data_IF_633245511789
#
_entry.id   IF_633245511789
#
_cell.length_a   1.000
_cell.length_b   1.000
_cell.length_c   1.000
_cell.angle_alpha   90.00
_cell.angle_beta   90.00
_cell.angle_gamma   90.00
#
_symmetry.space_group_name_H-M   'P 1'
#
loop_
_entity.id
_entity.type
_entity.pdbx_description
1 polymer ?
#
# COMPACT_ATOMS: atom_id res chain seq x y z
N UNK A 1 -12.30 -11.61 52.91
CA UNK A 1 -10.81 -11.10 51.98
C UNK A 1 -10.80 -11.78 50.96
N UNK A 2 -10.79 -10.93 49.76
CA UNK A 2 -11.26 -11.54 48.63
C UNK A 2 -9.81 -11.93 48.39
N UNK A 3 -9.83 -13.09 47.66
CA UNK A 3 -9.48 -13.50 46.66
C UNK A 3 -9.23 -12.60 45.64
N UNK A 4 -8.11 -12.20 45.05
CA UNK A 4 -7.35 -11.15 43.98
C UNK A 4 -7.71 -12.33 42.64
N UNK A 5 -9.17 -11.89 41.93
CA UNK A 5 -9.17 -12.72 41.14
C UNK A 5 -8.22 -12.01 39.99
N UNK A 6 -7.09 -12.14 40.16
CA UNK A 6 -5.46 -12.03 38.70
C UNK A 6 -6.15 -12.25 37.71
N UNK A 7 -6.94 -11.38 36.80
CA UNK A 7 -7.17 -10.94 35.41
C UNK A 7 -6.37 -11.77 34.60
N UNK A 8 -6.60 -12.46 34.18
CA UNK A 8 -5.35 -13.37 32.63
C UNK A 8 -5.28 -12.25 31.96
N UNK A 9 -4.44 -11.42 31.44
CA UNK A 9 -3.72 -10.88 30.73
C UNK A 9 -3.35 -11.37 29.62
N UNK A 10 -4.03 -10.56 28.35
CA UNK A 10 -3.30 -11.29 27.04
C UNK A 10 -2.02 -10.89 26.79
N UNK A 11 -2.24 -9.55 27.10
CA UNK A 11 -0.27 -8.95 27.07
C UNK A 11 0.72 -9.58 28.27
N UNK A 12 2.08 -10.03 27.59
CA UNK A 12 2.64 -10.35 28.07
C UNK A 12 3.85 -9.49 29.34
N UNK A 13 3.36 -8.21 28.74
CA UNK A 13 3.92 -6.94 29.45
C UNK A 13 2.61 -6.32 30.00
N UNK A 14 2.94 -5.32 30.84
CA UNK A 14 2.00 -4.14 31.69
C UNK A 14 2.22 -3.24 30.43
N UNK A 15 0.72 -3.33 29.42
CA UNK A 15 0.77 -1.94 28.26
C UNK A 15 0.59 -0.86 28.54
N UNK A 16 1.09 -0.07 27.30
CA UNK A 16 1.35 1.46 27.70
C UNK A 16 -0.40 2.37 27.44
N UNK A 17 -0.88 2.91 28.67
CA UNK A 17 -2.64 3.25 28.12
C UNK A 17 -2.15 4.52 27.12
N UNK A 18 -0.85 5.19 27.54
CA UNK A 18 -0.36 6.56 27.06
C UNK A 18 -0.32 6.87 25.10
N UNK A 19 0.51 5.87 25.24
CA UNK A 19 1.38 6.00 23.89
C UNK A 19 0.37 5.51 22.60
N UNK A 20 -0.29 4.23 23.15
CA UNK A 20 -1.54 3.86 21.53
C UNK A 20 -2.57 5.17 21.53
N UNK A 21 -2.41 6.51 22.51
CA UNK A 21 -3.40 7.07 22.37
C UNK A 21 -3.35 8.81 21.70
N UNK A 22 -1.80 8.82 21.95
CA UNK A 22 -0.47 10.04 21.40
C UNK A 22 -0.59 9.21 19.88
N UNK A 23 -0.36 8.15 19.65
CA UNK A 23 -0.03 7.61 17.81
C UNK A 23 -1.23 7.36 17.08
N UNK A 24 -2.14 7.26 17.93
CA UNK A 24 -3.86 7.40 17.29
C UNK A 24 -3.89 8.74 17.20
N UNK A 25 -3.56 9.68 17.82
CA UNK A 25 -3.85 10.74 17.24
C UNK A 25 -3.42 11.17 16.29
N UNK A 26 -1.50 10.94 16.08
CA UNK A 26 -0.84 11.32 15.28
C UNK A 26 -1.21 10.93 13.79
N UNK A 27 -1.13 9.51 13.64
CA UNK A 27 -2.02 8.62 12.85
C UNK A 27 -3.56 9.49 12.05
N UNK A 28 -4.38 9.92 13.06
CA UNK A 28 -5.64 10.77 12.85
C UNK A 28 -5.21 11.96 12.10
N UNK A 29 -4.21 13.02 12.72
CA UNK A 29 -4.10 14.19 11.89
C UNK A 29 -3.09 13.84 10.54
N UNK A 30 -2.30 12.64 10.35
CA UNK A 30 -1.59 12.14 8.84
C UNK A 30 -3.32 11.54 7.74
N UNK A 31 -3.85 11.13 8.11
CA UNK A 31 -4.88 10.78 7.61
C UNK A 31 -6.07 11.68 7.34
N UNK A 32 -6.15 13.32 7.95
CA UNK A 32 -6.71 14.53 8.22
C UNK A 32 -6.59 15.31 7.06
N UNK A 33 -4.63 15.05 7.07
CA UNK A 33 -3.98 15.93 6.11
C UNK A 33 -4.33 14.92 4.63
N UNK A 34 -4.31 13.44 4.31
CA UNK A 34 -4.21 13.18 3.46
C UNK A 34 -5.89 13.41 2.82
N UNK A 35 -6.70 13.14 3.39
CA UNK A 35 -8.39 13.56 2.92
C UNK A 35 -8.34 14.94 2.56
N UNK A 36 -7.82 16.09 3.03
CA UNK A 36 -7.68 17.69 2.47
C UNK A 36 -6.72 17.06 1.08
N UNK A 37 -5.88 16.62 1.43
CA UNK A 37 -5.10 16.89 -0.04
C UNK A 37 -5.48 16.17 -1.35
N UNK A 38 -6.53 14.62 -1.04
CA UNK A 38 -7.53 14.32 -1.90
C UNK A 38 -8.22 14.80 -2.44
N UNK A 39 -8.79 16.08 -1.73
CA UNK A 39 -10.19 17.07 -1.88
C UNK A 39 -9.30 18.44 -2.92
N UNK A 40 -7.81 18.69 -2.34
CA UNK A 40 -7.16 19.58 -2.91
C UNK A 40 -6.42 19.39 -4.52
N UNK A 41 -6.14 18.14 -4.60
CA UNK A 41 -5.55 17.39 -5.99
C UNK A 41 -6.63 16.49 -6.92
N UNK A 42 -8.10 16.13 -5.91
CA UNK A 42 -8.86 15.54 -6.08
C UNK A 42 -8.47 14.12 -6.92
N UNK A 43 -7.70 13.13 -6.22
CA UNK A 43 -6.90 12.23 -6.36
C UNK A 43 -7.71 11.16 -5.62
N UNK A 44 -8.54 11.11 -5.15
CA UNK A 44 -9.69 10.24 -4.42
C UNK A 44 -9.30 8.80 -4.99
N UNK A 45 -9.85 8.60 -6.45
CA UNK A 45 -9.77 7.21 -6.86
C UNK A 45 -8.39 6.16 -6.99
N UNK A 46 -6.81 7.24 -6.79
CA UNK A 46 -5.55 6.75 -7.05
C UNK A 46 -5.48 6.51 -5.24
N UNK A 47 -5.31 6.93 -4.59
CA UNK A 47 -4.93 7.06 -3.00
C UNK A 47 -6.09 6.21 -2.06
N UNK A 48 -7.27 6.39 -2.77
CA UNK A 48 -8.49 5.59 -2.29
C UNK A 48 -8.27 4.76 -0.99
N UNK A 49 -7.20 3.71 -1.27
CA UNK A 49 -7.19 2.54 -0.28
C UNK A 49 -6.19 3.29 0.83
N UNK A 50 -5.26 4.17 0.69
CA UNK A 50 -4.23 5.30 1.70
C UNK A 50 -4.94 5.54 2.40
N UNK A 51 -6.62 6.30 2.28
CA UNK A 51 -7.58 6.69 3.02
C UNK A 51 -8.14 5.71 3.78
N UNK A 52 -8.13 4.49 3.04
CA UNK A 52 -9.02 3.07 3.95
C UNK A 52 -7.58 2.42 4.93
N UNK A 53 -6.37 3.06 4.46
CA UNK A 53 -5.23 2.03 5.18
C UNK A 53 -5.18 2.87 6.88
N UNK A 54 -5.28 4.35 6.15
CA UNK A 54 -5.32 5.14 7.59
C UNK A 54 -6.57 5.41 8.44
N UNK A 55 -7.24 5.01 7.83
CA UNK A 55 -8.87 5.14 8.80
C UNK A 55 -8.64 3.32 10.12
N UNK A 56 -8.31 2.19 9.29
CA UNK A 56 -8.19 1.22 9.97
C UNK A 56 -6.75 0.96 10.87
N UNK A 57 -6.11 2.08 10.26
CA UNK A 57 -4.31 1.83 11.24
C UNK A 57 -4.73 3.13 12.39
N UNK A 58 -5.69 4.20 12.15
CA UNK A 58 -6.53 4.72 13.23
C UNK A 58 -7.22 4.35 14.78
N UNK A 59 -8.16 3.47 13.76
CA UNK A 59 -9.15 2.36 14.45
C UNK A 59 -8.38 1.53 15.19
N UNK A 60 -7.26 0.56 14.81
CA UNK A 60 -6.27 0.28 15.57
C UNK A 60 -5.76 0.25 16.85
N UNK A 61 -5.25 1.57 16.66
CA UNK A 61 -4.79 2.45 17.99
C UNK A 61 -5.61 2.53 18.75
N UNK A 62 -6.39 3.16 18.33
CA UNK A 62 -7.37 3.90 19.48
C UNK A 62 -8.00 2.52 20.13
N UNK A 63 -8.34 1.00 19.44
CA UNK A 63 -9.08 -0.34 20.10
C UNK A 63 -7.66 -0.39 20.89
N UNK A 64 -6.83 -0.13 20.52
CA UNK A 64 -5.44 -0.48 21.34
C UNK A 64 -5.05 0.28 23.04
N UNK A 65 -5.09 1.23 22.56
CA UNK A 65 -5.55 2.25 23.95
C UNK A 65 -7.11 1.90 24.81
N UNK A 66 -7.76 1.54 24.32
CA UNK A 66 -9.06 0.68 25.42
C UNK A 66 -8.77 -0.39 25.63
N UNK A 67 -8.41 -0.97 24.56
CA UNK A 67 -8.07 -2.67 25.31
C UNK A 67 -6.56 -2.62 26.14
N UNK A 68 -5.83 -1.79 26.39
CA UNK A 68 -4.26 -1.57 27.23
C UNK A 68 -5.32 -1.43 28.98
N UNK A 69 -6.59 -0.48 28.93
CA UNK A 69 -7.20 -0.57 30.17
C UNK A 69 -8.20 -1.40 30.57
N UNK A 70 -8.60 -3.04 29.65
CA UNK A 70 -9.35 -3.80 29.39
C UNK A 70 -8.38 -5.22 29.18
N UNK A 71 -6.88 -5.13 30.09
CA UNK A 71 -6.53 -6.07 29.44
C UNK A 71 -6.99 -7.75 29.51
N UNK A 72 -7.60 -8.40 30.29
CA UNK A 72 -8.26 -9.58 30.14
C UNK A 72 -9.75 -9.61 29.18
N UNK A 73 -9.84 -8.56 28.65
CA UNK A 73 -11.03 -8.52 27.06
C UNK A 73 -10.25 -9.23 25.61
N UNK A 74 -10.26 -10.41 25.66
CA UNK A 74 -9.91 -10.61 24.66
C UNK A 74 -10.73 -10.15 23.44
N UNK A 75 -11.92 -10.42 23.10
CA UNK A 75 -12.48 -9.13 22.10
C UNK A 75 -11.95 -8.18 21.25
N UNK A 76 -11.47 -7.18 22.65
CA UNK A 76 -10.96 -6.07 22.47
C UNK A 76 -9.55 -6.50 22.02
N UNK A 77 -8.60 -7.26 22.68
CA UNK A 77 -7.30 -7.92 21.84
C UNK A 77 -7.22 -8.07 20.94
N UNK A 78 -8.27 -8.98 20.22
CA UNK A 78 -8.29 -9.46 18.84
C UNK A 78 -8.37 -8.32 18.43
N UNK A 79 -9.57 -7.83 18.34
CA UNK A 79 -9.81 -6.13 17.59
C UNK A 79 -8.65 -5.16 16.93
N UNK A 80 -8.30 -4.67 17.99
CA UNK A 80 -6.88 -3.80 18.14
C UNK A 80 -6.04 -4.69 17.62
N UNK A 81 -5.43 -5.85 17.42
CA UNK A 81 -4.34 -6.28 16.12
C UNK A 81 -5.04 -6.66 15.10
N UNK A 82 -6.15 -7.34 14.48
CA UNK A 82 -6.81 -7.42 13.67
C UNK A 82 -6.46 -6.51 12.68
N UNK A 83 -7.13 -4.99 13.43
CA UNK A 83 -7.28 -3.40 12.88
C UNK A 83 -5.63 -2.62 12.10
N UNK A 84 -4.68 -2.93 13.34
CA UNK A 84 -3.52 -2.83 13.37
C UNK A 84 -2.84 -3.17 12.51
N UNK A 85 -3.01 -4.95 12.02
CA UNK A 85 -2.58 -5.60 10.91
C UNK A 85 -2.55 -6.02 9.70
N UNK A 86 -4.16 -5.72 9.79
CA UNK A 86 -4.94 -5.08 8.34
C UNK A 86 -4.80 -3.72 7.42
N UNK A 87 -4.21 -3.02 7.91
CA UNK A 87 -3.99 -1.44 7.98
C UNK A 87 -2.56 -1.39 6.75
N UNK A 88 -1.81 -2.26 6.99
CA UNK A 88 -0.54 -2.39 5.99
C UNK A 88 -0.86 -2.72 4.78
N UNK A 89 -1.18 -4.20 4.98
CA UNK A 89 -1.58 -4.47 3.25
C UNK A 89 -2.44 -3.66 2.70
N UNK A 90 -3.61 -3.06 2.87
CA UNK A 90 -3.96 -1.63 2.30
C UNK A 90 -3.53 -0.47 1.66
N UNK A 91 -2.83 0.05 2.79
CA UNK A 91 -1.42 0.87 2.32
C UNK A 91 -0.93 0.24 1.53
N UNK A 92 -0.46 -0.92 1.24
CA UNK A 92 0.39 -1.49 -0.28
C UNK A 92 -0.87 -1.23 -1.28
N UNK A 93 -2.05 -1.76 -1.42
CA UNK A 93 -2.50 -1.74 -2.04
C UNK A 93 -2.61 -0.38 -2.63
N UNK A 94 -2.50 1.24 -1.86
CA UNK A 94 -2.73 2.57 -2.46
C UNK A 94 -0.96 2.25 -3.36
N UNK A 95 0.05 2.01 -2.92
CA UNK A 95 1.17 1.80 -3.68
C UNK A 95 1.02 1.13 -4.88
N UNK A 96 0.67 -0.18 -4.90
CA UNK A 96 0.11 -0.92 -6.45
C UNK A 96 -0.60 0.09 -6.89
N UNK A 97 -1.23 0.83 -7.13
CA UNK A 97 -2.41 1.89 -7.84
C UNK A 97 -1.51 2.46 -8.43
N UNK A 98 -0.28 3.45 -7.60
CA UNK A 98 0.16 4.41 -8.10
C UNK A 98 1.26 3.84 -8.44
N UNK A 99 1.58 2.41 -8.68
CA UNK A 99 2.53 1.41 -9.48
C UNK A 99 2.01 2.03 -11.31
N UNK A 100 1.13 0.97 -11.18
CA UNK A 100 0.04 1.07 -12.31
C UNK A 100 -0.70 2.30 -12.85
N UNK A 101 -0.54 3.83 -12.51
CA UNK A 101 -0.76 4.91 -13.04
C UNK A 101 0.63 5.39 -13.64
N UNK A 102 2.01 4.83 -12.79
CA UNK A 102 3.27 5.18 -13.22
C UNK A 102 3.18 4.61 -14.91
N UNK A 103 2.69 3.26 -14.71
CA UNK A 103 2.79 2.52 -16.24
C UNK A 103 2.09 2.89 -17.05
N UNK A 104 0.63 3.37 -16.78
CA UNK A 104 -0.17 4.56 -17.63
C UNK A 104 0.53 5.92 -18.22
N UNK A 105 1.13 5.94 -17.22
CA UNK A 105 1.69 7.71 -17.85
C UNK A 105 2.89 7.43 -18.93
N UNK A 106 3.82 6.41 -18.09
CA UNK A 106 4.83 6.00 -18.85
C UNK A 106 4.65 4.51 -19.32
N UNK A 107 3.78 4.10 -21.02
CA UNK A 107 3.49 3.10 -21.11
C UNK A 107 4.36 2.55 -21.71
N UNK A 108 5.28 3.22 -22.84
CA UNK A 108 6.86 2.69 -23.25
C UNK A 108 7.30 1.95 -22.28
N UNK A 109 7.38 1.97 -21.21
CA UNK A 109 8.24 1.55 -19.87
C UNK A 109 7.36 0.30 -18.93
N UNK A 110 6.10 0.26 -19.18
CA UNK A 110 5.72 -0.35 -18.79
C UNK A 110 5.65 -2.38 -18.19
N UNK A 111 5.63 -2.61 -17.63
CA UNK A 111 6.26 -4.04 -17.01
C UNK A 111 4.98 -4.96 -17.68
N UNK A 112 4.12 -4.73 -16.92
CA UNK A 112 2.39 -4.77 -17.04
C UNK A 112 1.24 -4.44 -17.72
N UNK A 113 0.14 -4.88 -17.42
CA UNK A 113 -1.11 -4.53 -17.81
C UNK A 113 -1.20 -3.87 -16.82
N UNK A 114 -1.31 -2.25 -17.17
CA UNK A 114 -1.31 -1.00 -16.27
C UNK A 114 -2.68 -1.17 -15.04
N UNK A 115 -3.28 -1.08 -15.84
CA UNK A 115 -4.87 -1.31 -15.19
C UNK A 115 -5.26 -2.64 -13.95
N UNK A 116 -4.90 -3.27 -14.16
CA UNK A 116 -4.48 -4.74 -13.94
C UNK A 116 -3.91 -5.44 -12.30
N UNK A 117 -2.91 -4.27 -12.42
CA UNK A 117 -1.75 -4.35 -11.38
C UNK A 117 -2.03 -4.45 -10.27
N UNK A 118 -3.07 -3.46 -9.94
CA UNK A 118 -3.97 -3.71 -8.37
C UNK A 118 -4.67 -4.31 -7.58
N UNK A 119 -5.53 -5.01 -8.83
CA UNK A 119 -5.85 -6.32 -8.98
C UNK A 119 -5.38 -7.50 -8.35
N UNK A 120 -4.21 -7.33 -8.97
CA UNK A 120 -3.66 -9.03 -9.14
C UNK A 120 -2.91 -8.70 -8.01
N UNK A 121 -1.75 -7.37 -7.70
CA UNK A 121 -1.22 -7.35 -6.28
C UNK A 121 -2.10 -7.51 -4.57
N UNK A 122 -3.76 -6.82 -5.02
CA UNK A 122 -4.66 -7.11 -3.89
C UNK A 122 -5.01 -8.66 -3.87
N UNK A 123 -5.24 -9.31 -4.65
CA UNK A 123 -5.23 -10.69 -4.54
C UNK A 123 -4.55 -11.54 -4.33
N UNK A 124 -3.31 -11.42 -4.76
CA UNK A 124 -2.11 -11.67 -4.17
C UNK A 124 -1.66 -11.86 -2.39
N UNK A 125 -1.83 -10.60 -2.04
CA UNK A 125 -1.74 -9.68 -0.79
C UNK A 125 -2.79 -10.43 0.01
N UNK A 126 -4.04 -10.86 -0.48
CA UNK A 126 -5.40 -11.30 0.25
C UNK A 126 -5.35 -12.45 0.12
N UNK A 127 -4.86 -13.64 -0.41
CA UNK A 127 -4.09 -14.85 -0.36
C UNK A 127 -3.07 -15.14 0.85
N UNK A 128 -2.11 -14.24 0.61
CA UNK A 128 -1.34 -14.73 1.67
C UNK A 128 -1.92 -13.88 2.87
N UNK A 129 -2.23 -13.48 2.88
CA UNK A 129 -3.23 -12.70 4.23
C UNK A 129 -4.05 -13.46 4.88
N UNK A 130 -4.74 -14.72 3.89
CA UNK A 130 -5.51 -15.43 4.51
C UNK A 130 -4.51 -16.70 4.69
N UNK A 131 -3.82 -17.13 3.99
CA UNK A 131 -2.79 -18.09 4.84
C UNK A 131 -2.11 -17.79 6.46
N UNK A 132 -1.91 -16.27 6.53
CA UNK A 132 -1.88 -15.94 7.78
C UNK A 132 -2.74 -15.78 8.92
N UNK A 133 -4.22 -15.60 8.73
CA UNK A 133 -5.40 -15.85 9.17
C UNK A 133 -5.18 -17.02 10.09
N UNK A 134 -5.18 -17.77 8.87
CA UNK A 134 -5.67 -19.28 9.39
C UNK A 134 -4.30 -19.72 10.06
N UNK A 135 -3.51 -19.58 9.71
CA UNK A 135 -2.20 -20.04 10.94
C UNK A 135 -2.68 -19.25 12.22
N UNK A 136 -2.99 -18.29 12.40
CA UNK A 136 -3.24 -17.59 13.81
C UNK A 136 -4.52 -18.05 14.24
N UNK A 137 -5.43 -18.61 13.41
CA UNK A 137 -6.84 -18.91 14.18
C UNK A 137 -6.22 -20.60 14.44
N UNK A 138 -5.75 -21.38 14.03
CA UNK A 138 -5.20 -22.49 14.07
C UNK A 138 -3.88 -22.51 15.54
N UNK A 139 -3.56 -21.41 15.64
CA UNK A 139 -2.85 -21.27 16.73
C UNK A 139 -3.19 -21.19 17.57
N UNK A 140 -4.23 -20.21 17.57
CA UNK A 140 -5.29 -19.64 19.10
C UNK A 140 -5.99 -20.68 19.36
N UNK A 141 -6.36 -21.62 18.66
CA UNK A 141 -7.29 -22.67 19.32
C UNK A 141 -6.64 -23.83 19.44
N UNK A 142 -5.32 -24.04 19.45
CA UNK A 142 -4.34 -25.52 19.64
C UNK A 142 -4.43 -25.86 21.22
N UNK A 143 -4.63 -24.90 21.95
CA UNK A 143 -4.88 -25.40 23.45
C UNK A 143 -3.49 -26.27 23.80
N UNK A 144 -3.67 -27.33 24.42
CA UNK A 144 -2.47 -28.03 24.51
C UNK A 144 -1.74 -29.16 23.19
N UNK A 145 -2.43 -28.74 22.01
CA UNK A 145 -2.47 -30.14 20.36
C UNK A 145 -1.26 -29.05 20.56
N UNK A 146 0.18 -29.78 20.73
CA UNK A 146 1.63 -29.28 19.84
C UNK A 146 1.80 -29.22 18.35
N UNK A 147 0.60 -30.27 17.55
CA UNK A 147 0.74 -30.76 16.56
C UNK A 147 -0.03 -29.09 15.42
N UNK A 148 -0.89 -28.78 16.25
CA UNK A 148 -1.87 -27.81 15.70
C UNK A 148 -0.97 -26.20 16.09
N UNK A 149 -0.71 -26.35 17.35
CA UNK A 149 0.57 -25.31 17.62
C UNK A 149 1.41 -24.92 16.37
N UNK A 150 1.98 -25.88 16.11
CA UNK A 150 3.51 -26.29 14.91
C UNK A 150 3.10 -25.60 13.78
N UNK A 151 1.59 -26.07 13.41
CA UNK A 151 1.08 -26.51 12.09
C UNK A 151 0.57 -24.59 12.13
N UNK A 152 -0.39 -24.35 12.55
CA UNK A 152 -0.82 -22.62 12.41
C UNK A 152 0.20 -21.97 12.54
N UNK A 153 1.83 -22.11 13.58
CA UNK A 153 2.65 -21.55 13.18
C UNK A 153 3.72 -21.16 11.79
N UNK A 154 3.85 -22.48 11.44
CA UNK A 154 4.65 -22.33 10.17
C UNK A 154 3.64 -21.72 8.94
N UNK A 155 1.82 -21.93 8.97
CA UNK A 155 1.29 -21.12 7.92
C UNK A 155 1.71 -19.55 8.39
N UNK A 156 1.29 -18.94 9.00
CA UNK A 156 2.02 -17.78 9.79
C UNK A 156 3.23 -17.13 9.08
N UNK A 157 4.55 -18.20 9.72
CA UNK A 157 5.69 -17.71 9.51
C UNK A 157 5.78 -17.61 7.33
N UNK A 158 5.33 -18.75 6.71
CA UNK A 158 4.77 -19.09 5.30
C UNK A 158 4.30 -17.59 5.06
N UNK A 159 2.82 -17.11 5.35
CA UNK A 159 2.65 -16.19 5.26
C UNK A 159 3.34 -14.93 5.48
N UNK A 160 4.07 -15.17 6.11
CA UNK A 160 4.92 -13.41 6.62
C UNK A 160 6.07 -13.38 5.44
N UNK A 161 6.60 -14.63 5.07
CA UNK A 161 7.75 -14.52 4.01
C UNK A 161 7.09 -13.96 2.36
N UNK A 162 6.27 -14.85 2.37
CA UNK A 162 5.62 -14.66 1.03
C UNK A 162 4.54 -12.86 0.47
N UNK A 163 4.75 -12.45 1.74
CA UNK A 163 4.25 -11.51 1.92
C UNK A 163 5.36 -10.13 1.67
N UNK A 164 6.63 -10.60 2.37
CA UNK A 164 7.91 -10.15 2.09
C UNK A 164 8.24 -10.36 0.63
N UNK A 165 8.34 -11.18 0.01
CA UNK A 165 8.46 -11.95 -1.44
C UNK A 165 7.60 -10.74 -2.45
N UNK A 166 6.44 -10.88 -2.21
CA UNK A 166 5.15 -9.80 -2.94
C UNK A 166 5.66 -8.36 -2.87
N UNK A 167 6.27 -7.44 -1.86
CA UNK A 167 6.19 -6.71 -1.74
C UNK A 167 8.07 -6.32 -2.52
N UNK A 168 8.24 -7.06 -2.17
CA UNK A 168 10.39 -7.31 -2.95
C UNK A 168 10.00 -7.24 -4.35
N UNK A 169 8.80 -8.24 -5.16
CA UNK A 169 8.37 -8.18 -6.32
C UNK A 169 8.22 -6.38 -6.95
N UNK A 170 7.40 -6.06 -5.82
CA UNK A 170 6.53 -4.43 -6.48
C UNK A 170 7.88 -3.74 -6.61
N UNK A 171 8.85 -3.53 -5.76
CA UNK A 171 9.85 -2.79 -5.83
C UNK A 171 10.65 -3.30 -6.86
N UNK A 172 11.01 -4.26 -7.56
CA UNK A 172 11.85 -4.83 -8.56
C UNK A 172 10.71 -4.14 -9.72
N UNK A 173 9.25 -4.36 -9.96
CA UNK A 173 8.38 -3.60 -11.10
C UNK A 173 8.89 -1.84 -11.25
N UNK A 174 9.02 -1.04 -9.82
CA UNK A 174 9.32 0.12 -9.89
C UNK A 174 11.03 0.10 -10.49
N UNK A 175 12.07 -0.39 -10.21
CA UNK A 175 13.35 -0.46 -10.40
C UNK A 175 13.60 -0.95 -11.60
N UNK A 176 12.48 -1.94 -12.29
CA UNK A 176 12.54 -2.00 -13.79
C UNK A 176 11.81 -0.65 -15.02
N UNK A 177 11.21 -0.06 -14.28
CA UNK A 177 10.26 1.06 -14.87
C UNK A 177 11.45 2.42 -15.33
N UNK A 178 11.77 2.34 -13.72
CA UNK A 178 12.80 3.49 -13.39
C UNK A 178 14.09 2.94 -14.62
N UNK A 179 14.87 2.07 -14.34
CA UNK A 179 16.00 1.98 -15.05
C UNK A 179 16.11 2.35 -16.41
N UNK A 180 14.57 1.64 -16.77
CA UNK A 180 14.14 1.57 -18.56
C UNK A 180 13.56 3.50 -18.78
N UNK A 181 13.13 3.84 -17.98
CA UNK A 181 13.08 5.42 -18.27
C UNK A 181 14.44 6.24 -18.09
N UNK A 182 15.36 5.99 -17.13
CA UNK A 182 16.60 6.93 -17.38
C UNK A 182 17.56 5.88 -18.38
N UNK A 183 17.62 5.30 -19.20
CA UNK A 183 18.26 4.48 -20.23
C UNK A 183 17.51 4.96 -21.16
N UNK A 184 16.58 5.64 -21.58
CA UNK A 184 15.77 6.04 -22.69
C UNK A 184 15.74 7.70 -22.78
N UNK A 185 16.33 8.40 -21.68
CA UNK A 185 16.59 9.26 -21.32
C UNK A 185 14.94 9.95 -20.85
N UNK A 186 13.84 9.59 -21.11
CA UNK A 186 12.59 10.15 -20.51
C UNK A 186 12.17 9.65 -18.84
N UNK A 187 13.20 10.55 -18.11
CA UNK A 187 13.47 9.90 -16.61
C UNK A 187 13.69 11.72 -16.16
N UNK A 188 12.12 12.45 -16.79
CA UNK A 188 11.85 14.09 -15.85
C UNK A 188 11.72 13.80 -14.11
N UNK A 189 11.94 14.67 -13.42
CA UNK A 189 12.08 15.21 -12.26
C UNK A 189 10.51 14.50 -11.50
N UNK A 190 9.42 14.95 -12.30
CA UNK A 190 7.95 14.43 -11.89
C UNK A 190 8.49 12.92 -11.53
N UNK A 191 8.35 11.74 -12.60
CA UNK A 191 8.41 10.49 -12.37
C UNK A 191 9.87 10.28 -11.44
N UNK A 192 10.79 10.76 -11.75
CA UNK A 192 12.22 10.14 -10.68
C UNK A 192 11.46 10.48 -9.25
N UNK A 193 10.80 11.83 -9.15
CA UNK A 193 10.60 12.10 -7.01
C UNK A 193 9.26 11.01 -6.85
N UNK A 194 8.48 10.44 -7.78
CA UNK A 194 7.90 9.25 -7.87
C UNK A 194 7.85 7.88 -7.38
N UNK A 195 8.68 7.51 -8.46
CA UNK A 195 9.52 6.32 -8.54
C UNK A 195 10.22 6.41 -7.31
N UNK A 196 11.22 7.62 -6.15
CA UNK A 196 11.57 7.67 -5.35
C UNK A 196 10.66 7.35 -3.76
N UNK A 197 9.62 8.02 -4.31
CA UNK A 197 8.13 8.23 -3.04
C UNK A 197 8.32 6.57 -3.36
N UNK A 198 7.82 6.12 -4.11
CA UNK A 198 7.54 4.55 -3.92
C UNK A 198 8.57 3.60 -3.55
N UNK A 199 9.78 3.60 -3.77
CA UNK A 199 10.92 3.12 -2.82
C UNK A 199 10.78 3.51 -1.46
N UNK A 200 10.59 4.53 -0.88
CA UNK A 200 10.43 4.77 0.35
C UNK A 200 9.50 3.98 1.29
N UNK A 201 8.38 4.12 0.51
CA UNK A 201 7.16 3.55 0.78
C UNK A 201 7.45 2.28 0.79
N UNK A 202 7.93 1.40 -0.24
CA UNK A 202 7.92 0.18 -0.02
C UNK A 202 9.42 -0.44 0.60
N UNK A 203 10.20 0.03 0.89
CA UNK A 203 11.08 0.05 1.64
C UNK A 203 10.20 0.17 3.39
N UNK A 204 9.54 1.06 3.71
CA UNK A 204 9.09 0.75 4.93
C UNK A 204 8.21 -0.36 5.12
N UNK A 205 7.41 -0.66 4.12
CA UNK A 205 6.10 -1.99 4.48
C UNK A 205 7.54 -3.15 4.31
N UNK A 206 8.38 -3.40 3.67
CA UNK A 206 9.35 -4.36 3.94
C UNK A 206 9.83 -4.88 4.98
N UNK A 207 10.69 -3.61 5.72
CA UNK A 207 11.15 -3.75 6.88
C UNK A 207 10.16 -3.93 8.04
N UNK A 208 8.89 -3.94 8.26
CA UNK A 208 7.96 -4.04 9.23
C UNK A 208 7.22 -5.22 8.68
N UNK A 209 7.57 -6.09 7.69
CA UNK A 209 7.12 -7.72 6.85
C UNK A 209 8.87 -8.28 7.41
N UNK A 210 9.87 -7.50 7.38
CA UNK A 210 10.73 -8.29 8.10
C UNK A 210 10.52 -8.40 9.90
N UNK A 211 10.30 -7.90 9.98
CA UNK A 211 10.27 -7.74 11.43
C UNK A 211 9.24 -8.54 11.99
N UNK A 212 7.68 -8.22 11.25
CA UNK A 212 6.78 -9.35 11.72
C UNK A 212 7.35 -11.40 11.38
N UNK A 213 8.07 -10.93 10.56
CA UNK A 213 8.41 -12.59 9.92
C UNK A 213 9.16 -12.62 11.34
N UNK A 214 10.50 -12.08 12.10
CA UNK A 214 11.57 -11.98 13.07
C UNK A 214 10.61 -12.64 14.50
N UNK A 215 9.43 -11.08 14.53
CA UNK A 215 8.71 -11.70 15.78
C UNK A 215 8.30 -12.90 15.70
N UNK A 216 7.35 -13.69 14.57
CA UNK A 216 6.94 -14.83 14.32
C UNK A 216 7.65 -16.06 14.94
N UNK A 217 9.03 -15.58 13.99
CA UNK A 217 10.20 -16.84 14.44
C UNK A 217 10.46 -16.89 15.98
N UNK A 218 10.77 -16.49 16.34
CA UNK A 218 10.83 -15.76 17.89
C UNK A 218 9.75 -16.34 18.89
N UNK A 219 8.54 -16.46 18.43
CA UNK A 219 7.10 -17.03 18.73
C UNK A 219 7.59 -18.93 18.45
N UNK A 220 7.75 -19.04 17.29
CA UNK A 220 7.95 -20.60 17.25
C UNK A 220 9.38 -21.09 17.96
N UNK A 221 10.58 -20.53 18.10
CA UNK A 221 11.68 -20.87 18.60
C UNK A 221 11.66 -21.06 20.34
N UNK A 222 10.90 -20.42 20.82
CA UNK A 222 10.12 -20.71 22.14
C UNK A 222 9.28 -20.87 22.55
N UNK A 223 8.89 -22.50 21.81
CA UNK A 223 7.87 -23.17 22.13
C UNK A 223 8.06 -23.96 23.82
N UNK A 224 7.14 -23.80 24.51
CA UNK A 224 6.83 -23.95 25.73
C UNK A 224 7.04 -22.82 26.83
N UNK A 225 7.32 -21.59 26.76
CA UNK A 225 7.96 -21.02 27.09
C UNK A 225 7.36 -20.19 28.18
N UNK A 226 6.96 -20.74 29.21
CA UNK A 226 5.96 -19.66 30.48
C UNK A 226 6.84 -18.74 30.68
N UNK A 227 8.33 -18.13 30.82
CA UNK A 227 9.01 -17.38 31.15
C UNK A 227 10.12 -17.00 30.31
N UNK A 228 10.13 -15.77 29.79
CA UNK A 228 11.04 -15.18 29.34
C UNK A 228 10.87 -15.93 27.44
N UNK A 229 10.05 -15.59 27.23
CA UNK A 229 9.83 -15.86 25.54
C UNK A 229 10.47 -14.71 24.40
N UNK A 230 11.51 -14.30 24.62
CA UNK A 230 12.24 -13.38 23.70
C UNK A 230 12.02 -11.80 24.17
N UNK A 231 12.67 -11.22 23.84
CA UNK A 231 12.68 -10.00 24.03
C UNK A 231 11.99 -9.25 23.02
N UNK A 232 11.07 -9.86 22.42
CA UNK A 232 10.23 -8.93 21.45
C UNK A 232 9.09 -9.05 21.98
N UNK A 233 8.83 -10.19 22.69
CA UNK A 233 7.15 -10.36 22.53
C UNK A 233 7.01 -10.00 24.31
N UNK A 234 8.11 -9.90 25.11
CA UNK A 234 8.60 -9.08 26.55
C UNK A 234 8.25 -8.04 26.45
N UNK A 235 8.38 -6.97 25.55
CA UNK A 235 8.38 -5.83 25.51
C UNK A 235 7.75 -4.57 24.17
N UNK A 236 7.00 -4.01 25.26
CA UNK A 236 5.93 -3.00 23.93
C UNK A 236 6.54 -2.55 23.45
N UNK A 237 8.01 -1.30 23.79
CA UNK A 237 8.42 -0.77 22.51
C UNK A 237 8.94 -1.46 21.21
N UNK A 238 9.06 -2.67 20.97
CA UNK A 238 9.18 -3.00 19.64
C UNK A 238 8.02 -2.52 18.28
N UNK A 239 6.92 -3.27 19.46
CA UNK A 239 5.47 -2.85 18.73
C UNK A 239 5.25 -1.26 18.15
N UNK A 240 5.82 -0.51 18.78
CA UNK A 240 5.92 1.16 18.14
C UNK A 240 7.26 1.56 17.42
N UNK A 241 8.53 0.62 17.52
CA UNK A 241 9.57 0.97 16.98
C UNK A 241 8.91 -0.05 15.43
N UNK A 242 9.00 -1.12 15.42
CA UNK A 242 9.24 -1.30 13.81
C UNK A 242 7.78 -1.89 13.33
N UNK A 243 6.15 -2.09 14.09
CA UNK A 243 4.95 -2.19 13.78
C UNK A 243 4.28 -0.25 13.40
N UNK A 244 4.37 -0.12 14.42
CA UNK A 244 3.88 1.70 14.21
C UNK A 244 4.63 1.85 13.37
N UNK A 245 6.15 2.35 14.13
CA UNK A 245 7.31 3.18 13.39
C UNK A 245 7.27 3.35 11.74
N UNK A 246 7.37 2.18 11.02
CA UNK A 246 7.71 2.29 9.62
C UNK A 246 6.28 2.75 8.87
N UNK A 247 5.10 2.68 9.38
CA UNK A 247 3.76 2.56 8.94
C UNK A 247 3.34 4.07 9.12
N UNK A 248 3.95 4.64 10.60
CA UNK A 248 3.55 5.92 10.61
C UNK A 248 4.25 7.22 9.41
N UNK A 249 5.44 7.04 9.35
CA UNK A 249 6.79 7.66 8.42
C UNK A 249 6.44 7.34 7.14
N UNK A 250 5.32 6.13 6.48
CA UNK A 250 4.89 5.60 5.27
C UNK A 250 3.96 6.50 5.25
N UNK A 251 2.92 7.08 5.98
CA UNK A 251 2.17 8.22 5.93
C UNK A 251 2.34 9.36 5.97
N UNK A 252 2.94 9.45 6.43
CA UNK A 252 3.74 11.30 6.48
C UNK A 252 4.41 11.51 5.19
N UNK A 253 5.10 10.22 4.46
CA UNK A 253 5.85 10.38 3.45
C UNK A 253 4.86 10.38 2.19
N UNK A 254 3.94 9.96 2.21
CA UNK A 254 2.55 10.38 1.08
C UNK A 254 2.13 11.32 1.30
N UNK A 255 1.73 11.61 2.59
CA UNK A 255 1.68 13.13 2.18
C UNK A 255 2.12 14.71 2.28
N UNK A 256 3.83 14.01 2.38
CA UNK A 256 4.62 14.73 1.60
C UNK A 256 5.04 14.63 0.11
N UNK A 257 4.65 13.64 -0.11
CA UNK A 257 5.15 13.59 -1.62
C UNK A 257 4.01 12.92 -2.42
N UNK A 258 2.60 13.47 -2.21
CA UNK A 258 1.53 13.76 -2.67
C UNK A 258 1.33 12.59 -4.12
N UNK A 259 1.21 11.69 -4.76
CA UNK A 259 1.11 11.25 -6.42
C UNK A 259 0.41 12.55 -6.77
N UNK A 260 -0.67 13.23 -6.54
CA UNK A 260 -1.42 13.81 -6.99
C UNK A 260 -0.84 15.32 -7.10
N UNK A 261 0.35 15.63 -6.91
CA UNK A 261 1.32 16.66 -7.49
C UNK A 261 2.12 15.74 -8.68
N UNK A 262 2.32 14.94 -8.81
CA UNK A 262 3.20 14.75 -10.10
C UNK A 262 2.43 13.73 -11.26
N UNK A 263 1.28 13.22 -10.51
CA UNK A 263 0.49 12.50 -12.07
C UNK A 263 -0.96 13.13 -12.38
N UNK A 264 -0.50 12.75 -13.61
CA UNK A 264 -2.10 13.73 -14.32
C UNK A 264 -3.15 12.62 -13.43
N UNK A 265 -4.43 13.39 -13.25
CA UNK A 265 -6.08 12.61 -12.67
C UNK A 265 -6.13 11.39 -14.40
N UNK A 266 -6.24 12.10 -15.29
CA UNK A 266 -6.61 11.25 -16.04
C UNK A 266 -5.89 10.34 -16.24
N UNK A 267 -6.10 8.80 -16.69
CA UNK A 267 -5.07 7.64 -17.19
C UNK A 267 -4.82 7.70 -18.65
N UNK A 268 -5.60 8.30 -19.55
CA UNK A 268 -5.12 8.45 -20.61
C UNK A 268 -4.49 9.48 -20.77
N UNK A 269 -3.55 10.29 -20.11
CA UNK A 269 -2.70 11.19 -19.88
C UNK A 269 -1.31 10.55 -20.00
N UNK A 270 -0.31 10.72 -21.29
CA UNK A 270 0.80 9.80 -20.75
C UNK A 270 1.83 10.75 -21.46
N UNK A 271 3.37 10.75 -21.26
CA UNK A 271 4.26 11.61 -21.59
C UNK A 271 4.79 10.61 -22.65
N UNK A 272 5.24 11.66 -23.47
CA UNK A 272 5.90 11.11 -25.20
C UNK A 272 6.97 10.79 -24.87
N UNK A 273 7.68 10.26 -25.86
CA UNK A 273 9.04 9.61 -26.09
C UNK A 273 10.23 10.68 -25.64
N UNK A 274 9.63 11.65 -26.01
CA UNK A 274 10.78 13.22 -25.64
C UNK A 274 10.72 13.80 -24.35
N UNK A 275 9.80 12.70 -23.67
CA UNK A 275 10.06 13.05 -21.69
C UNK A 275 9.60 14.37 -21.27
N UNK A 276 9.23 15.41 -22.21
CA UNK A 276 8.40 16.40 -21.91
C UNK A 276 7.08 16.84 -22.48
N UNK A 277 6.61 16.32 -23.12
CA UNK A 277 5.13 16.50 -24.41
C UNK A 277 4.39 16.08 -23.48
N UNK A 278 2.95 15.92 -22.93
CA UNK A 278 2.04 14.92 -22.28
C UNK A 278 0.95 15.18 -23.40
N UNK A 279 0.56 13.82 -24.04
CA UNK A 279 -0.46 13.39 -25.02
C UNK A 279 -1.44 12.84 -24.41
N UNK A 280 -2.99 12.88 -24.99
CA UNK A 280 -4.09 12.17 -24.95
C UNK A 280 -4.43 10.64 -25.25
N UNK A 281 -4.15 9.76 -24.99
CA UNK A 281 -3.70 8.58 -25.73
C UNK A 281 -5.28 7.83 -25.81
N UNK A 282 -5.91 6.81 -26.25
CA UNK A 282 -6.86 5.98 -26.10
C UNK A 282 -6.72 5.41 -24.71
N UNK A 283 -5.70 4.56 -24.48
CA UNK A 283 -5.55 4.81 -23.22
C UNK A 283 -5.22 2.92 -22.99
N UNK A 284 -4.91 1.78 -22.46
CA UNK A 284 -4.35 0.63 -22.62
C UNK A 284 -5.73 -0.27 -22.84
N UNK A 285 -5.81 -0.57 -24.16
CA UNK A 285 -6.91 -1.25 -24.49
C UNK A 285 -5.98 -3.09 -24.95
N UNK A 286 -6.74 -3.69 -24.09
CA UNK A 286 -6.52 -5.62 -24.73
C UNK A 286 -7.51 -5.94 -25.34
N UNK A 287 -7.13 -6.66 -26.45
CA UNK A 287 -7.97 -7.12 -27.46
C UNK A 287 -7.49 -8.97 -27.07
N UNK A 288 -7.33 -9.46 -26.14
CA UNK A 288 -7.67 -10.94 -25.97
C UNK A 288 -8.90 -11.24 -25.03
N UNK A 289 -9.59 -12.41 -25.67
CA UNK A 289 -10.49 -13.03 -24.95
C UNK A 289 -10.09 -12.86 -23.39
N UNK A 290 -12.05 -12.54 -23.05
CA UNK A 290 -12.20 -12.71 -21.66
C UNK A 290 -11.07 -13.55 -20.52
N UNK A 291 -11.68 -14.84 -21.22
CA UNK A 291 -10.70 -16.20 -19.97
C UNK A 291 -9.52 -15.57 -20.26
N UNK A 292 -8.57 -15.62 -21.47
CA UNK A 292 -7.16 -15.49 -21.67
C UNK A 292 -6.79 -14.72 -20.58
N UNK A 293 -7.34 -13.61 -20.66
CA UNK A 293 -7.32 -12.66 -19.72
C UNK A 293 -7.77 -12.47 -18.35
N UNK A 294 -8.25 -13.39 -17.87
CA UNK A 294 -8.57 -13.95 -16.34
C UNK A 294 -7.85 -15.27 -16.04
N UNK A 295 -6.84 -16.15 -17.40
CA UNK A 295 -6.15 -16.55 -16.43
C UNK A 295 -4.75 -16.51 -16.49
N UNK A 296 -4.12 -15.23 -17.71
CA UNK A 296 -3.25 -14.49 -17.25
C UNK A 296 -3.65 -12.87 -17.50
N UNK A 297 -3.40 -12.43 -16.46
CA UNK A 297 -4.27 -10.92 -15.87
C UNK A 297 -3.39 -10.11 -16.19
N UNK A 298 -2.01 -10.35 -16.11
CA UNK A 298 -0.81 -9.39 -16.44
C UNK A 298 0.03 -9.75 -18.17
N UNK A 299 -0.43 -10.48 -18.82
CA UNK A 299 -0.13 -10.53 -20.02
C UNK A 299 1.75 -11.24 -20.02
N UNK A 300 1.94 -12.67 -19.17
CA UNK A 300 3.08 -12.89 -18.90
C UNK A 300 3.25 -13.80 -20.18
N UNK A 301 2.34 -14.32 -20.59
CA UNK A 301 2.48 -15.74 -21.77
C UNK A 301 2.54 -14.94 -23.38
N UNK A 302 1.81 -13.60 -23.71
CA UNK A 302 2.03 -12.62 -24.82
C UNK A 302 3.87 -12.80 -24.53
N UNK A 303 4.12 -11.81 -23.23
CA UNK A 303 5.35 -10.82 -23.18
C UNK A 303 6.25 -11.93 -23.33
N UNK A 304 6.02 -13.67 -23.13
CA UNK A 304 6.93 -14.74 -23.29
C UNK A 304 7.20 -14.63 -24.94
N UNK A 305 5.59 -15.13 -25.42
CA UNK A 305 6.04 -15.28 -26.83
C UNK A 305 6.47 -14.16 -27.89
N UNK A 306 6.72 -13.21 -27.26
CA UNK A 306 6.95 -11.87 -28.08
C UNK A 306 5.82 -11.45 -28.91
N UNK A 307 4.54 -11.73 -28.44
CA UNK A 307 3.36 -10.87 -29.22
C UNK A 307 2.49 -10.20 -28.61
N UNK A 308 3.36 -8.89 -28.01
CA UNK A 308 2.40 -7.04 -27.73
C UNK A 308 0.89 -7.49 -27.84
N UNK A 309 0.32 -7.79 -27.19
CA UNK A 309 -1.31 -7.77 -27.03
C UNK A 309 -1.84 -6.58 -27.26
N UNK A 310 -1.04 -5.64 -26.68
CA UNK A 310 -1.61 -4.10 -26.41
C UNK A 310 -1.20 -3.20 -28.05
N UNK A 311 -2.15 -2.09 -28.54
CA UNK A 311 -1.75 -1.07 -29.12
C UNK A 311 -0.24 -0.29 -28.70
N UNK A 312 0.66 -0.26 -29.28
CA UNK A 312 1.73 0.84 -28.59
C UNK A 312 1.57 2.57 -29.37
N UNK A 313 0.57 2.64 -28.78
CA UNK A 313 -0.29 3.64 -29.05
C UNK A 313 0.91 5.17 -29.44
N UNK A 314 1.69 4.97 -28.22
CA UNK A 314 2.54 6.23 -27.99
C UNK A 314 3.99 6.39 -29.09
N UNK A 315 4.16 4.77 -30.30
CA UNK A 315 4.56 5.39 -31.66
C UNK A 315 4.00 5.87 -32.39
N UNK A 316 2.65 6.50 -32.64
CA UNK A 316 1.97 7.25 -33.30
C UNK A 316 2.02 8.27 -32.67
N UNK A 317 2.62 9.47 -32.18
CA UNK A 317 2.31 10.57 -31.56
C UNK A 317 1.38 11.31 -32.12
N UNK A 318 1.19 12.09 -32.99
CA UNK A 318 0.92 12.76 -34.02
C UNK A 318 -0.57 12.02 -34.38
N UNK A 319 -1.33 11.09 -34.10
CA UNK A 319 -2.84 10.89 -33.49
C UNK A 319 -3.54 11.28 -32.74
N UNK A 320 -2.47 11.90 -31.61
CA UNK A 320 -2.87 11.68 -30.33
C UNK A 320 -2.62 13.14 -29.79
N UNK A 321 -3.60 13.82 -29.54
CA UNK A 321 -3.66 15.45 -28.89
C UNK A 321 -2.62 15.92 -27.83
N UNK A 322 -2.07 16.76 -27.86
CA UNK A 322 -1.27 17.46 -26.92
C UNK A 322 -2.00 18.16 -25.95
N UNK A 323 -1.89 17.79 -24.87
CA UNK A 323 -2.41 18.66 -23.81
C UNK A 323 -1.94 19.69 -23.50
N UNK A 324 -3.18 20.88 -23.37
CA UNK A 324 -2.93 22.43 -23.48
C UNK A 324 -3.05 22.79 -22.14
N UNK A 325 -2.91 22.30 -21.04
CA UNK A 325 -3.02 22.41 -19.76
C UNK A 325 -1.53 22.45 -19.03
N UNK A 326 -0.39 22.21 -19.99
CA UNK A 326 0.60 22.14 -20.07
C UNK A 326 1.22 20.80 -19.44
N UNK A 327 2.39 20.48 -18.76
CA UNK A 327 2.74 19.12 -18.77
C UNK A 327 3.58 19.03 -17.16
N UNK A 328 3.03 17.71 -16.47
CA UNK A 328 3.66 17.25 -15.16
C UNK A 328 5.17 17.17 -15.71
N UNK A 329 5.46 16.74 -16.34
CA UNK A 329 7.35 16.52 -16.66
C UNK A 329 7.92 17.39 -16.38
N UNK A 330 7.51 19.17 -16.93
CA UNK A 330 7.97 20.48 -16.93
C UNK A 330 7.40 21.18 -15.85
N UNK A 331 6.43 20.47 -14.98
CA UNK A 331 5.95 21.17 -13.82
C UNK A 331 5.04 22.77 -14.25
N UNK A 332 4.47 22.08 -15.14
CA UNK A 332 3.71 23.86 -15.76
C UNK A 332 2.28 23.25 -15.82
N UNK A 333 2.03 21.89 -15.49
CA UNK A 333 0.46 21.44 -15.75
C UNK A 333 0.48 21.10 -13.74
N UNK A 334 -1.03 21.11 -13.42
CA UNK A 334 -1.56 21.16 -11.77
C UNK A 334 -2.43 20.16 -11.62
N UNK A 335 -2.88 18.91 -10.78
CA UNK A 335 -4.64 18.48 -10.31
C UNK A 335 -5.41 19.83 -9.91
N UNK A 336 -4.19 21.28 -9.12
CA UNK A 336 -5.13 22.13 -8.79
C UNK A 336 -5.83 23.06 -9.26
N UNK A 337 -7.20 23.35 -9.02
CA UNK A 337 -8.29 24.25 -9.77
C UNK A 337 -6.84 25.34 -9.73
N UNK A 338 -7.13 25.85 -11.34
CA UNK A 338 -6.90 26.81 -11.05
C UNK A 338 -7.63 28.16 -11.43
N UNK A 339 -7.65 29.23 -11.04
CA UNK A 339 -8.75 30.33 -11.27
C UNK A 339 -9.45 30.46 -12.33
N UNK A 340 -8.66 30.19 -13.26
CA UNK A 340 -9.44 30.71 -14.60
C UNK A 340 -10.47 29.29 -15.03
N UNK A 341 -10.50 28.53 -14.11
CA UNK A 341 -11.55 27.24 -14.36
C UNK A 341 -12.60 27.78 -13.50
N UNK A 342 -12.20 28.71 -12.54
CA UNK A 342 -14.04 29.69 -12.07
C UNK A 342 -14.18 30.57 -12.83
N UNK A 343 -13.47 31.21 -13.63
CA UNK A 343 -13.76 32.19 -14.30
C UNK A 343 -14.34 31.99 -15.34
N UNK A 344 -14.00 31.01 -15.88
CA UNK A 344 -15.46 30.43 -17.44
C UNK A 344 -16.53 29.89 -16.61
N UNK A 345 -16.43 29.45 -15.38
CA UNK A 345 -18.10 29.20 -14.82
C UNK A 345 -18.91 29.95 -14.65
N UNK A 346 -18.18 30.60 -14.24
CA UNK A 346 -18.88 32.73 -14.01
C UNK A 346 -19.36 32.93 -14.93
N UNK A 347 -18.51 32.69 -16.19
CA UNK A 347 -18.88 33.75 -17.57
C UNK A 347 -19.63 32.50 -18.49
N UNK A 348 -20.36 31.47 -17.57
CA UNK A 348 -21.42 31.11 -18.45
C UNK A 348 -22.70 30.95 -17.33
N UNK A 349 -23.59 31.98 -16.93
CA UNK A 349 -24.28 31.99 -16.42
C UNK A 349 -25.70 32.21 -17.85
N UNK A 350 -26.21 30.51 -17.94
CA UNK A 350 -26.89 31.00 -18.95
C UNK A 350 -27.59 29.41 -19.55
N UNK A 351 -27.23 28.09 -18.83
CA UNK A 351 -27.39 26.90 -19.14
C UNK A 351 -28.24 26.40 -18.38
N UNK A 352 -29.56 26.68 -17.93
CA UNK A 352 -30.49 25.85 -17.64
C UNK A 352 -31.39 25.15 -18.55
#
# INVERSE_FOLDING_TARGET
MSSDDKVVSYYKYEPSHVLPAVFAGVVFLSLVAHIWQNFRYRFWRVTFWAFWGGLLFTVGWILRCISSYHPGNMNLYIAQAVFIYLAPPVYSAAAYNIVGRLMNYLPMHAVFHPDRVLIVFVYAGAAVEGITVAGAAKYAAAGDDAAQYKSGGVLIAVGLILQAAVECLVIAVVAMIHTRAAKAGTLPRNVKTLCMSLYGTSTFVLLRCIFRAVESFEMFGNIGCEENCGPILSNEWYLFAFELGPMLIFTFWLNLLHPGRFLPRNKKRYLGTDGRTERMGPGWSDRRDPWETFLDPLDFQGKIKGQVSHDQYWLRPDEWSICEDGSFAEGTASNVRSTQTRREKVLRPGEV
#
